data_IF_368113873160
#
_entry.id   IF_368113873160
#
_cell.length_a   1.000
_cell.length_b   1.000
_cell.length_c   1.000
_cell.angle_alpha   90.00
_cell.angle_beta   90.00
_cell.angle_gamma   90.00
#
_symmetry.space_group_name_H-M   'P 1'
#
loop_
_entity.id
_entity.type
_entity.pdbx_description
1 polymer ?
#
# COMPACT_ATOMS: atom_id res chain seq x y z
N UNK A 1 16.57 -5.56 6.70
CA UNK A 1 16.25 -5.17 8.04
C UNK A 1 14.48 -5.91 7.77
N UNK A 2 14.66 -7.32 8.61
CA UNK A 2 14.04 -8.26 9.11
C UNK A 2 13.17 -7.73 9.51
N UNK A 3 12.15 -7.09 9.66
CA UNK A 3 10.74 -6.17 10.36
C UNK A 3 9.27 -7.15 10.35
N UNK A 4 8.98 -7.96 9.23
CA UNK A 4 7.79 -9.15 9.25
C UNK A 4 7.50 -9.88 9.83
N UNK A 5 8.49 -11.00 10.00
CA UNK A 5 8.90 -12.07 10.49
C UNK A 5 8.65 -12.20 12.27
N UNK A 6 8.50 -11.59 12.66
CA UNK A 6 8.95 -10.75 14.30
C UNK A 6 7.09 -10.70 14.97
N UNK A 7 6.25 -10.42 14.41
CA UNK A 7 5.16 -9.91 14.59
C UNK A 7 4.05 -11.39 15.31
N UNK A 8 5.06 -12.86 15.34
CA UNK A 8 4.40 -13.78 15.80
C UNK A 8 4.65 -14.17 17.56
N UNK A 9 4.54 -12.25 18.02
CA UNK A 9 4.93 -12.44 19.21
C UNK A 9 4.18 -12.94 20.39
N UNK A 10 2.88 -13.49 20.06
CA UNK A 10 1.73 -13.99 20.90
C UNK A 10 2.29 -15.52 21.77
N UNK A 11 3.56 -15.65 21.28
CA UNK A 11 4.05 -17.02 21.56
C UNK A 11 5.14 -16.93 22.23
N UNK A 12 5.80 -16.04 21.95
CA UNK A 12 7.56 -15.75 22.77
C UNK A 12 7.07 -14.68 24.05
N UNK A 13 6.39 -14.93 24.97
CA UNK A 13 5.75 -14.32 26.02
C UNK A 13 5.21 -14.88 26.97
N UNK A 14 4.86 -16.01 26.50
CA UNK A 14 4.02 -16.84 27.52
C UNK A 14 4.73 -17.93 28.63
N UNK A 15 6.01 -17.65 29.03
CA UNK A 15 6.60 -18.01 29.97
C UNK A 15 7.56 -17.55 30.83
N UNK A 16 6.92 -16.32 31.50
CA UNK A 16 7.42 -16.21 32.37
C UNK A 16 6.99 -16.44 33.78
N UNK A 17 7.39 -17.29 34.75
CA UNK A 17 6.34 -17.92 36.09
C UNK A 17 6.88 -16.81 36.80
N UNK A 18 5.37 -16.44 37.64
CA UNK A 18 5.48 -15.62 38.32
C UNK A 18 6.67 -15.44 39.65
N UNK A 19 7.99 -15.38 40.02
CA UNK A 19 8.60 -14.62 41.03
C UNK A 19 7.78 -13.46 41.48
N UNK A 20 7.20 -13.44 42.66
CA UNK A 20 7.02 -12.11 43.49
C UNK A 20 8.28 -11.27 43.73
N UNK A 21 7.86 -10.37 42.95
CA UNK A 21 8.28 -8.88 43.40
C UNK A 21 7.56 -7.93 43.18
N UNK A 22 6.68 -6.98 43.87
CA UNK A 22 6.06 -6.44 44.37
C UNK A 22 6.65 -4.94 44.27
N UNK A 23 7.20 -4.93 43.13
CA UNK A 23 7.34 -3.23 42.56
C UNK A 23 6.96 -2.84 41.44
N UNK A 24 5.88 -2.43 41.25
CA UNK A 24 5.15 -1.95 39.92
C UNK A 24 6.27 -0.70 39.07
N UNK A 25 6.97 -0.51 38.37
CA UNK A 25 7.75 0.14 37.52
C UNK A 25 7.18 1.52 37.73
N UNK A 26 7.41 2.25 38.15
CA UNK A 26 7.04 3.68 37.86
C UNK A 26 7.18 4.19 36.91
N UNK A 27 5.38 4.64 36.26
CA UNK A 27 5.49 4.60 34.36
C UNK A 27 6.24 6.18 34.02
N UNK A 28 6.71 5.70 32.92
CA UNK A 28 7.99 6.87 32.65
C UNK A 28 7.44 8.42 32.56
N UNK A 29 7.56 9.01 32.74
CA UNK A 29 7.25 10.65 32.65
C UNK A 29 6.10 10.65 31.60
N UNK A 30 6.51 10.60 30.58
CA UNK A 30 5.91 10.74 29.57
C UNK A 30 4.60 9.97 29.37
N UNK A 31 5.04 8.63 29.34
CA UNK A 31 3.62 7.56 30.26
C UNK A 31 2.80 7.94 30.98
N UNK A 32 2.95 9.10 31.29
CA UNK A 32 1.68 9.87 32.56
C UNK A 32 1.26 11.07 31.88
N UNK A 33 1.54 11.15 30.66
CA UNK A 33 0.84 12.18 29.62
C UNK A 33 -0.48 11.69 29.29
N UNK A 34 -1.40 12.77 29.03
CA UNK A 34 -2.89 12.16 28.36
C UNK A 34 -2.93 11.41 26.96
N UNK A 35 -3.32 10.45 26.65
CA UNK A 35 -3.64 10.23 25.72
C UNK A 35 -3.11 10.76 24.25
N UNK A 36 -4.36 11.56 24.42
CA UNK A 36 -3.90 12.71 23.13
C UNK A 36 -3.33 13.27 22.94
N UNK A 37 -2.28 13.79 24.04
CA UNK A 37 -0.75 14.56 23.83
C UNK A 37 0.49 13.88 23.41
N UNK A 38 0.02 12.57 24.11
CA UNK A 38 1.37 11.54 22.90
C UNK A 38 0.85 10.74 22.01
N UNK A 39 -0.67 10.79 21.67
CA UNK A 39 -1.06 10.62 20.09
C UNK A 39 -0.56 11.94 19.37
N UNK A 40 -0.81 12.92 19.59
CA UNK A 40 -0.52 14.83 18.52
C UNK A 40 1.30 14.25 18.58
N UNK A 41 2.03 13.86 19.62
CA UNK A 41 3.46 13.61 19.48
C UNK A 41 4.02 12.28 18.47
N UNK A 42 3.09 11.30 18.79
CA UNK A 42 3.32 10.24 17.54
C UNK A 42 2.97 10.65 16.52
N UNK A 43 1.76 11.31 15.98
CA UNK A 43 1.42 12.18 14.99
C UNK A 43 2.64 12.73 14.19
N UNK A 44 3.01 13.66 14.78
CA UNK A 44 4.21 14.39 14.31
C UNK A 44 5.70 13.40 14.08
N UNK A 45 6.25 12.10 14.84
CA UNK A 45 6.81 11.38 14.47
C UNK A 45 6.52 10.80 13.17
N UNK A 46 5.70 9.97 13.07
CA UNK A 46 5.28 9.15 12.15
C UNK A 46 4.83 10.26 11.27
N UNK A 47 5.39 10.46 10.41
CA UNK A 47 5.26 10.95 8.77
C UNK A 47 4.49 9.89 7.86
N UNK A 48 4.38 10.29 6.25
CA UNK A 48 4.22 9.51 5.31
C UNK A 48 5.59 8.78 4.98
N UNK A 49 5.30 7.17 4.87
CA UNK A 49 6.57 6.12 4.52
C UNK A 49 5.96 5.29 3.53
N UNK A 50 6.98 5.48 2.23
CA UNK A 50 6.50 4.79 1.14
C UNK A 50 7.23 3.07 1.43
N UNK A 51 7.21 2.04 1.18
CA UNK A 51 7.50 0.93 1.75
C UNK A 51 7.32 -0.39 0.82
N UNK A 52 8.13 -1.01 0.30
CA UNK A 52 7.98 -2.21 -0.60
C UNK A 52 8.07 -3.29 0.28
N UNK A 53 7.04 -4.30 0.25
CA UNK A 53 6.97 -5.67 0.37
C UNK A 53 7.42 -6.94 -0.47
N UNK A 54 8.46 -7.33 0.56
CA UNK A 54 9.26 -7.99 -1.17
C UNK A 54 8.67 -9.50 -0.39
N UNK A 55 9.08 -10.61 -1.47
CA UNK A 55 8.76 -11.97 -0.28
C UNK A 55 10.03 -12.55 -1.27
N UNK A 56 11.09 -12.79 -0.12
CA UNK A 56 12.22 -13.27 -0.22
C UNK A 56 12.36 -14.93 0.17
N UNK A 57 12.88 -15.99 -0.29
CA UNK A 57 13.66 -16.92 0.21
C UNK A 57 14.50 -16.49 1.24
N UNK A 58 14.43 -17.33 2.56
CA UNK A 58 15.07 -16.84 3.36
C UNK A 58 16.51 -17.71 2.97
N UNK A 59 17.39 -17.15 3.47
CA UNK A 59 18.95 -18.41 3.15
C UNK A 59 18.80 -19.38 4.30
N UNK A 60 19.32 -20.69 3.90
CA UNK A 60 19.11 -21.72 4.20
C UNK A 60 20.40 -21.22 5.46
N UNK A 61 19.85 -21.55 7.05
CA UNK A 61 20.53 -21.93 8.05
C UNK A 61 20.98 -23.60 7.77
N UNK A 62 22.21 -23.83 7.64
CA UNK A 62 22.82 -25.29 7.66
C UNK A 62 21.76 -26.15 8.49
N UNK A 63 21.15 -26.95 7.91
CA UNK A 63 20.13 -28.09 8.42
C UNK A 63 18.86 -27.71 8.05
N UNK A 64 18.07 -26.96 7.98
CA UNK A 64 17.10 -27.12 7.41
C UNK A 64 16.62 -27.50 5.93
N UNK A 65 16.08 -28.78 5.93
CA UNK A 65 15.54 -29.22 4.36
C UNK A 65 14.40 -28.35 4.01
N UNK A 66 13.61 -27.55 4.91
CA UNK A 66 12.17 -26.90 3.79
C UNK A 66 12.59 -25.57 3.91
N UNK A 67 12.74 -25.16 2.69
CA UNK A 67 12.73 -23.71 1.82
C UNK A 67 11.64 -22.70 2.96
N UNK A 68 12.16 -21.65 3.55
CA UNK A 68 10.95 -21.11 4.16
C UNK A 68 11.03 -19.27 3.52
N UNK A 69 9.74 -18.96 3.06
CA UNK A 69 9.66 -18.00 2.35
C UNK A 69 9.38 -16.47 3.46
N UNK A 70 10.27 -15.51 3.56
CA UNK A 70 9.76 -14.40 4.78
C UNK A 70 9.38 -13.39 3.92
N UNK A 71 8.73 -12.23 4.75
CA UNK A 71 8.31 -10.70 4.26
C UNK A 71 9.41 -9.82 4.73
N UNK A 72 10.27 -9.32 3.36
CA UNK A 72 11.43 -8.14 3.97
C UNK A 72 10.37 -6.43 3.67
N UNK A 73 10.79 -5.77 4.03
CA UNK A 73 10.61 -4.29 3.98
C UNK A 73 12.07 -3.99 2.99
N UNK A 74 11.91 -2.95 1.98
CA UNK A 74 12.26 -1.73 1.06
C UNK A 74 11.54 -1.00 1.06
N UNK A 75 12.29 0.01 2.24
CA UNK A 75 12.16 1.83 1.70
C UNK A 75 11.89 2.01 0.65
N UNK A 76 11.51 2.70 -0.10
CA UNK A 76 11.05 3.61 -1.49
C UNK A 76 11.25 5.10 -1.20
N UNK A 77 11.49 5.75 -2.23
CA UNK A 77 11.62 7.26 -1.76
C UNK A 77 9.73 7.36 -1.98
N UNK A 78 9.90 8.57 -1.50
CA UNK A 78 8.16 9.01 -1.57
C UNK A 78 7.86 9.35 -3.22
N UNK A 79 6.52 9.00 -3.23
CA UNK A 79 5.81 9.55 -4.53
C UNK A 79 6.19 10.88 -5.00
N UNK A 80 6.31 11.49 -5.44
CA UNK A 80 6.97 12.74 -6.12
C UNK A 80 5.79 13.06 -7.07
N UNK A 81 4.96 13.75 -6.82
CA UNK A 81 3.97 14.35 -7.67
C UNK A 81 4.26 15.09 -9.16
N UNK A 82 3.99 15.30 -9.79
CA UNK A 82 4.65 15.47 -10.98
C UNK A 82 5.30 16.94 -11.18
N UNK A 83 4.37 17.57 -9.97
CA UNK A 83 4.82 18.91 -9.82
C UNK A 83 5.47 19.25 -8.37
N UNK A 84 6.20 18.60 -7.73
CA UNK A 84 7.11 18.72 -6.32
C UNK A 84 8.13 18.08 -6.89
N UNK A 85 9.48 19.55 -6.81
CA UNK A 85 10.85 19.28 -6.78
C UNK A 85 10.99 17.78 -5.95
N UNK A 86 12.45 17.17 -6.62
CA UNK A 86 12.76 16.10 -6.13
C UNK A 86 12.98 16.27 -4.61
N UNK A 87 12.56 15.80 -3.45
CA UNK A 87 13.03 15.96 -2.04
C UNK A 87 14.64 15.39 -2.07
N UNK A 88 15.64 16.23 -2.08
CA UNK A 88 17.35 15.79 -2.24
C UNK A 88 17.28 14.53 -1.08
N UNK A 89 18.28 13.68 -1.38
CA UNK A 89 18.98 12.55 -0.57
C UNK A 89 18.80 12.51 0.69
N UNK A 90 18.45 13.69 1.87
CA UNK A 90 18.71 14.02 3.27
C UNK A 90 17.05 14.10 3.95
N UNK A 91 16.30 13.76 3.14
CA UNK A 91 14.87 14.34 3.55
C UNK A 91 14.09 12.81 3.67
N UNK A 92 15.01 12.10 3.63
CA UNK A 92 14.32 10.62 3.79
C UNK A 92 14.70 10.14 5.24
N UNK A 93 13.59 10.92 6.17
CA UNK A 93 13.33 10.56 7.74
C UNK A 93 13.30 9.06 8.02
N UNK A 94 14.37 8.29 8.98
CA UNK A 94 14.28 6.87 9.00
C UNK A 94 12.63 6.68 9.72
N UNK A 95 12.13 4.85 9.19
CA UNK A 95 11.44 4.49 10.41
C UNK A 95 11.54 4.74 11.45
N UNK A 96 10.46 5.02 12.94
CA UNK A 96 11.17 4.60 13.92
C UNK A 96 10.50 3.87 14.64
N UNK A 97 11.28 2.91 13.99
CA UNK A 97 11.17 1.87 14.66
C UNK A 97 11.92 1.77 16.08
N UNK A 98 12.86 2.16 16.61
CA UNK A 98 13.36 2.10 17.72
C UNK A 98 12.39 2.52 18.33
N UNK A 99 11.19 3.39 18.77
CA UNK A 99 10.54 4.22 19.41
C UNK A 99 9.50 3.37 19.86
N UNK A 100 9.14 2.26 18.35
CA UNK A 100 7.78 1.41 18.55
C UNK A 100 8.25 0.14 19.41
N UNK A 101 9.89 -0.12 19.44
CA UNK A 101 10.50 -1.17 20.96
C UNK A 101 11.14 -1.01 21.39
N UNK A 102 10.47 0.26 22.20
CA UNK A 102 11.37 0.99 23.43
C UNK A 102 10.53 -0.14 24.47
N UNK A 103 8.85 0.07 24.62
CA UNK A 103 8.35 -0.61 25.50
C UNK A 103 6.98 -1.21 24.93
N UNK A 104 6.36 -1.75 25.77
CA UNK A 104 4.75 -2.35 25.33
C UNK A 104 3.70 -1.23 25.20
N UNK A 105 3.62 -0.37 25.93
CA UNK A 105 2.58 0.34 26.24
C UNK A 105 2.82 1.57 24.93
N UNK A 106 3.87 1.96 24.52
CA UNK A 106 4.18 3.04 23.00
C UNK A 106 3.72 2.03 22.03
N UNK A 107 4.68 0.46 21.73
CA UNK A 107 4.04 -0.51 20.69
C UNK A 107 2.17 -0.83 20.41
N UNK A 108 1.44 -0.12 21.47
CA UNK A 108 0.44 -0.47 21.48
C UNK A 108 -0.30 0.79 20.88
N UNK A 109 0.24 1.92 21.19
CA UNK A 109 -0.24 2.87 20.65
C UNK A 109 0.49 3.46 19.51
N UNK A 110 1.05 3.41 19.02
CA UNK A 110 1.94 3.51 17.56
C UNK A 110 2.28 2.51 16.57
N UNK A 111 1.68 1.01 17.09
CA UNK A 111 1.81 0.30 15.83
C UNK A 111 0.62 0.32 15.00
N UNK A 112 -0.63 1.32 15.12
CA UNK A 112 -1.78 1.18 14.25
C UNK A 112 -1.43 2.61 13.27
N UNK A 113 -0.21 3.26 14.17
CA UNK A 113 -0.13 4.98 13.15
C UNK A 113 0.75 4.44 12.06
N UNK A 114 1.86 3.27 12.88
CA UNK A 114 2.72 2.97 11.60
C UNK A 114 2.28 2.30 10.18
N UNK A 115 0.65 1.67 10.74
CA UNK A 115 0.34 1.10 9.01
C UNK A 115 -0.28 2.05 8.86
N UNK A 116 -1.49 2.88 9.22
CA UNK A 116 -1.83 4.03 8.93
C UNK A 116 -1.35 5.40 7.91
N UNK A 117 -0.05 5.40 8.31
CA UNK A 117 0.91 6.37 7.71
C UNK A 117 1.67 5.91 6.80
N UNK A 118 1.56 4.47 6.53
CA UNK A 118 2.89 3.69 5.34
C UNK A 118 1.97 3.36 4.27
N UNK A 119 2.43 4.00 3.14
CA UNK A 119 1.88 3.47 2.23
C UNK A 119 2.85 2.17 1.39
N UNK A 120 2.34 1.00 1.50
CA UNK A 120 2.57 -0.07 1.31
C UNK A 120 2.27 -0.76 -0.31
N UNK A 121 3.90 -0.95 -0.97
CA UNK A 121 3.69 -1.34 -2.16
C UNK A 121 4.13 -2.50 -2.59
N UNK A 122 2.93 -3.29 -3.28
CA UNK A 122 3.26 -4.74 -3.76
C UNK A 122 3.16 -4.97 -5.08
N UNK A 123 4.74 -5.91 -5.32
CA UNK A 123 4.82 -6.15 -6.70
C UNK A 123 4.81 -7.41 -7.08
N UNK A 124 3.94 -8.31 -6.00
CA UNK A 124 4.01 -9.69 -6.42
C UNK A 124 2.93 -9.84 -5.34
N UNK A 125 1.72 -10.68 -6.25
CA UNK A 125 0.33 -11.44 -5.65
C UNK A 125 1.00 -12.46 -4.12
N UNK A 126 1.94 -13.19 -4.25
CA UNK A 126 2.54 -13.76 -3.01
C UNK A 126 2.96 -13.39 -1.99
N UNK A 127 3.24 -11.64 -2.13
CA UNK A 127 3.48 -10.81 -1.32
C UNK A 127 2.23 -9.99 -0.45
N UNK A 128 1.51 -9.85 -1.54
CA UNK A 128 -0.17 -9.44 -1.04
C UNK A 128 -0.67 -10.56 -0.43
N UNK A 129 -1.18 -11.45 -0.95
CA UNK A 129 -1.68 -12.94 -0.16
C UNK A 129 -0.77 -13.35 1.33
N UNK A 130 0.56 -13.13 1.18
CA UNK A 130 1.20 -13.61 2.41
C UNK A 130 1.28 -12.19 3.62
N UNK A 131 1.15 -11.06 3.41
CA UNK A 131 1.29 -10.06 4.33
C UNK A 131 -0.40 -9.61 4.95
N UNK A 132 -1.38 -9.82 4.42
CA UNK A 132 -2.38 -10.42 4.65
C UNK A 132 -2.45 -11.98 5.65
N UNK A 133 -1.98 -12.69 5.60
CA UNK A 133 -1.73 -13.86 6.51
C UNK A 133 -1.45 -13.48 7.61
N UNK A 134 0.00 -13.06 7.46
CA UNK A 134 0.34 -12.43 8.43
C UNK A 134 0.12 -11.29 9.73
N UNK A 135 -0.45 -10.28 8.97
CA UNK A 135 -0.42 -8.82 8.93
C UNK A 135 -2.18 -9.17 10.27
N UNK A 136 -1.94 -8.41 11.83
CA UNK A 136 -3.17 -8.81 12.15
C UNK A 136 -4.47 -7.92 11.77
N UNK A 137 -5.66 -8.22 12.25
CA UNK A 137 -7.05 -7.87 11.36
C UNK A 137 -7.23 -5.91 11.78
N UNK A 138 -6.44 -5.55 12.89
CA UNK A 138 -6.34 -4.04 13.74
C UNK A 138 -5.66 -3.42 12.61
N UNK A 139 -4.23 -4.00 12.31
CA UNK A 139 -3.48 -3.48 11.55
C UNK A 139 -3.87 -3.02 10.22
N UNK A 140 -4.56 -4.21 9.58
CA UNK A 140 -4.76 -4.46 8.43
C UNK A 140 -6.04 -3.44 7.59
N UNK A 141 -7.09 -3.50 9.22
CA UNK A 141 -7.80 -2.24 8.96
C UNK A 141 -7.00 -0.74 9.66
N UNK A 142 -6.16 -0.49 9.73
CA UNK A 142 -5.60 0.95 10.02
C UNK A 142 -5.21 1.34 8.75
N UNK A 143 -4.74 0.36 7.50
CA UNK A 143 -4.30 0.35 6.44
C UNK A 143 -4.41 1.60 5.67
N UNK A 144 -4.52 2.80 5.28
CA UNK A 144 -4.95 3.74 4.51
C UNK A 144 -4.54 4.03 2.82
N UNK A 145 -3.23 3.34 3.01
CA UNK A 145 -2.41 3.54 1.42
C UNK A 145 -2.00 2.40 0.80
N UNK A 146 -2.56 1.64 -0.37
CA UNK A 146 -1.93 0.79 -1.23
C UNK A 146 -1.37 0.70 -2.89
N UNK A 147 -0.38 0.73 -3.05
CA UNK A 147 0.08 0.90 -4.29
C UNK A 147 0.32 -0.95 -5.38
N UNK A 148 -0.41 -0.94 -6.09
CA UNK A 148 -0.48 -2.34 -6.41
C UNK A 148 0.84 -1.87 -7.95
N UNK A 149 2.18 -2.40 -8.14
CA UNK A 149 2.55 -3.57 -9.24
C UNK A 149 2.28 -4.60 -9.75
N UNK A 150 1.51 -5.15 -10.59
CA UNK A 150 0.74 -5.98 -11.29
C UNK A 150 1.45 -6.38 -12.81
N UNK A 151 1.99 -7.04 -13.06
CA UNK A 151 2.65 -7.61 -14.20
C UNK A 151 1.63 -8.96 -14.91
N UNK A 152 1.29 -8.96 -15.64
CA UNK A 152 0.10 -10.28 -16.18
C UNK A 152 1.05 -10.94 -16.66
N UNK A 153 0.67 -12.26 -16.52
CA UNK A 153 1.16 -13.56 -17.68
C UNK A 153 1.24 -13.26 -18.71
N UNK A 154 2.13 -13.24 -19.69
CA UNK A 154 1.91 -13.37 -21.06
C UNK A 154 1.23 -14.35 -21.80
N UNK A 155 0.49 -14.21 -22.53
CA UNK A 155 -0.42 -15.97 -23.49
C UNK A 155 0.68 -16.63 -23.89
N UNK A 156 0.64 -17.62 -23.49
CA UNK A 156 1.72 -18.97 -23.73
C UNK A 156 1.28 -19.38 -24.93
N UNK A 157 1.83 -19.70 -25.76
CA UNK A 157 2.01 -20.15 -27.20
C UNK A 157 1.47 -21.39 -27.05
N UNK A 158 1.38 -22.42 -26.30
CA UNK A 158 1.10 -23.66 -26.58
C UNK A 158 -0.04 -23.43 -25.50
N UNK A 159 -1.43 -24.23 -26.10
CA UNK A 159 -2.39 -24.45 -25.03
C UNK A 159 -2.21 -25.02 -23.57
N UNK A 160 -0.96 -25.67 -23.69
CA UNK A 160 -0.89 -26.66 -22.16
C UNK A 160 -0.67 -25.73 -21.52
N UNK A 161 0.20 -24.71 -21.57
CA UNK A 161 0.74 -23.50 -20.51
C UNK A 161 -0.61 -22.48 -20.26
N UNK A 162 -1.50 -22.20 -20.85
CA UNK A 162 -2.70 -21.85 -20.23
C UNK A 162 -3.08 -21.68 -18.77
N UNK A 163 -3.21 -23.29 -18.38
CA UNK A 163 -3.76 -23.58 -16.89
C UNK A 163 -2.50 -22.70 -15.98
N UNK A 164 -1.30 -22.30 -16.19
CA UNK A 164 -0.09 -21.63 -15.58
C UNK A 164 -0.43 -19.61 -15.21
N UNK A 165 -0.94 -18.93 -16.75
CA UNK A 165 -1.78 -18.09 -17.13
C UNK A 165 -2.93 -18.23 -16.11
N UNK A 166 -3.97 -18.89 -16.07
CA UNK A 166 -5.27 -18.84 -15.72
C UNK A 166 -4.76 -18.52 -14.03
N UNK A 167 -4.03 -19.81 -13.48
CA UNK A 167 -3.40 -19.47 -12.24
C UNK A 167 -3.48 -18.25 -11.83
N UNK A 168 -2.27 -17.66 -12.55
CA UNK A 168 -1.94 -16.41 -11.90
C UNK A 168 -2.45 -15.48 -11.57
N UNK A 169 -3.65 -15.57 -12.91
CA UNK A 169 -4.61 -14.48 -13.25
C UNK A 169 -5.53 -14.28 -11.99
N UNK A 170 -6.10 -16.04 -11.17
CA UNK A 170 -6.83 -16.29 -10.43
C UNK A 170 -6.22 -16.14 -9.25
N UNK A 171 -5.37 -16.07 -9.13
CA UNK A 171 -4.39 -15.67 -7.81
C UNK A 171 -4.28 -14.32 -7.17
N UNK A 172 -3.75 -13.21 -7.88
CA UNK A 172 -4.12 -11.86 -8.61
C UNK A 172 -5.90 -11.38 -7.95
N UNK A 173 -6.41 -12.16 -9.03
CA UNK A 173 -8.09 -12.09 -8.45
C UNK A 173 -8.64 -11.79 -6.90
N UNK A 174 -8.30 -13.28 -6.70
CA UNK A 174 -8.60 -13.25 -5.07
C UNK A 174 -7.28 -12.67 -3.81
N UNK A 175 -6.68 -12.47 -4.26
CA UNK A 175 -5.46 -11.32 -3.55
C UNK A 175 -6.49 -10.04 -3.36
N UNK A 176 -6.94 -9.36 -4.96
CA UNK A 176 -7.50 -8.30 -4.74
C UNK A 176 -8.92 -8.24 -3.87
N UNK A 177 -9.24 -9.64 -3.68
CA UNK A 177 -10.45 -10.05 -2.87
C UNK A 177 -10.51 -9.47 -1.90
N UNK A 178 -9.51 -10.63 -1.27
CA UNK A 178 -9.18 -10.49 -0.17
C UNK A 178 -8.44 -9.16 0.32
N UNK A 179 -7.61 -8.38 0.11
CA UNK A 179 -6.94 -7.08 0.88
C UNK A 179 -8.15 -6.01 -0.05
N UNK A 180 -9.36 -6.22 -0.37
CA UNK A 180 -10.40 -5.11 -0.44
C UNK A 180 -11.38 -5.38 1.24
N UNK A 181 -11.53 -6.85 1.26
CA UNK A 181 -11.71 -7.12 2.54
C UNK A 181 -10.87 -6.62 4.13
N UNK A 182 -10.22 -6.96 3.45
CA UNK A 182 -8.96 -6.87 4.50
C UNK A 182 -8.60 -5.27 5.29
N UNK A 183 -8.55 -4.64 4.04
CA UNK A 183 -8.22 -3.04 4.32
C UNK A 183 -9.15 -1.97 3.96
N UNK A 184 -10.37 -2.19 5.47
CA UNK A 184 -11.53 -1.23 5.56
C UNK A 184 -11.13 0.06 5.83
N UNK A 185 -10.31 0.64 6.41
CA UNK A 185 -9.29 2.10 6.03
C UNK A 185 -9.03 2.15 4.88
N UNK A 186 -8.91 1.64 3.75
CA UNK A 186 -7.98 1.92 2.64
C UNK A 186 -8.95 3.40 1.72
N UNK A 187 -7.87 4.18 1.92
CA UNK A 187 -8.36 5.41 1.67
C UNK A 187 -8.05 6.08 -0.24
N UNK A 188 -6.31 5.34 -0.17
CA UNK A 188 -6.01 5.65 -1.51
C UNK A 188 -4.94 4.75 -2.52
N UNK A 189 -5.46 4.12 -3.11
CA UNK A 189 -5.27 3.35 -4.28
C UNK A 189 -4.48 3.66 -5.67
N UNK A 190 -3.20 3.05 -5.84
CA UNK A 190 -2.85 3.18 -6.95
C UNK A 190 -1.92 2.09 -7.52
N UNK A 191 -2.76 1.72 -8.37
CA UNK A 191 -2.19 0.24 -9.81
C UNK A 191 -1.37 1.38 -10.79
N UNK A 192 -0.26 0.21 -11.47
CA UNK A 192 0.54 0.01 -12.07
C UNK A 192 0.17 -1.31 -12.50
N UNK A 193 -0.21 -1.49 -13.38
CA UNK A 193 -0.60 -2.60 -14.26
C UNK A 193 0.09 -2.29 -15.71
N UNK A 194 0.91 -3.86 -16.07
CA UNK A 194 1.03 -4.11 -17.54
C UNK A 194 0.06 -5.27 -17.90
N UNK A 195 -0.71 -4.81 -18.85
CA UNK A 195 -1.67 -5.98 -19.32
C UNK A 195 -0.75 -6.92 -20.62
N UNK A 196 -0.58 -8.11 -20.53
CA UNK A 196 -0.73 -9.33 -21.32
C UNK A 196 -1.79 -10.30 -21.75
N UNK A 197 -3.39 -9.73 -21.83
CA UNK A 197 -4.31 -10.46 -22.16
C UNK A 197 -3.99 -10.42 -23.84
N UNK A 198 -4.95 -11.51 -24.92
CA UNK A 198 -4.74 -11.12 -25.78
C UNK A 198 -5.99 -12.93 -25.93
N UNK A 199 -7.10 -12.66 -26.72
CA UNK A 199 -7.40 -11.67 -27.55
C UNK A 199 -8.01 -10.63 -26.06
N UNK A 200 -7.96 -8.96 -26.18
CA UNK A 200 -8.45 -8.22 -25.30
C UNK A 200 -9.21 -6.95 -26.28
N UNK A 201 -10.18 -7.02 -25.72
CA UNK A 201 -11.36 -5.22 -26.47
C UNK A 201 -11.00 -4.12 -25.06
N UNK A 202 -10.28 -4.29 -24.49
CA UNK A 202 -10.01 -3.01 -23.35
C UNK A 202 -10.89 -2.25 -23.00
N UNK A 203 -11.80 -2.91 -22.37
CA UNK A 203 -13.30 -2.75 -21.58
C UNK A 203 -13.38 -3.10 -20.22
N UNK A 204 -14.07 -2.22 -19.59
CA UNK A 204 -14.03 -2.35 -18.14
C UNK A 204 -14.98 -3.50 -17.62
N UNK A 205 -14.83 -4.75 -16.89
CA UNK A 205 -15.34 -5.90 -16.84
C UNK A 205 -14.76 -7.00 -17.42
N UNK A 206 -13.98 -6.73 -18.54
CA UNK A 206 -13.11 -8.18 -18.54
C UNK A 206 -11.79 -8.31 -17.73
N UNK A 207 -11.82 -9.79 -17.93
CA UNK A 207 -10.79 -10.08 -16.66
C UNK A 207 -9.74 -9.80 -16.12
N UNK A 208 -9.12 -8.74 -16.85
CA UNK A 208 -8.28 -8.07 -16.00
C UNK A 208 -8.44 -6.79 -15.33
N UNK A 209 -9.95 -6.36 -15.72
CA UNK A 209 -9.84 -5.60 -14.76
C UNK A 209 -10.95 -5.56 -13.77
N UNK A 210 -11.66 -6.93 -13.51
CA UNK A 210 -12.49 -7.32 -12.53
C UNK A 210 -11.84 -7.12 -11.43
N UNK A 211 -10.62 -7.37 -10.99
CA UNK A 211 -9.56 -7.53 -9.51
C UNK A 211 -9.99 -6.39 -9.15
N UNK A 212 -9.67 -5.22 -9.96
CA UNK A 212 -9.72 -3.70 -9.19
C UNK A 212 -10.75 -3.21 -9.02
N UNK A 213 -12.00 -4.14 -9.74
CA UNK A 213 -13.24 -3.05 -9.08
C UNK A 213 -13.91 -3.83 -7.60
N UNK A 214 -12.97 -4.69 -6.97
CA UNK A 214 -13.31 -5.52 -5.98
C UNK A 214 -13.10 -3.82 -4.59
N UNK A 215 -12.38 -3.02 -5.05
CA UNK A 215 -11.69 -1.99 -4.32
C UNK A 215 -12.80 -0.80 -4.38
N UNK A 216 -13.97 -0.76 -5.70
CA UNK A 216 -14.75 0.21 -5.71
C UNK A 216 -16.39 0.35 -4.93
N UNK A 217 -16.90 0.85 -4.78
CA UNK A 217 -18.56 1.17 -3.94
C UNK A 217 -19.11 -0.15 -4.24
N UNK A 218 -19.46 -0.33 -5.71
CA UNK A 218 -20.28 -1.42 -6.33
C UNK A 218 -19.97 -2.64 -5.61
N UNK A 219 -18.83 -3.05 -5.27
CA UNK A 219 -18.51 -4.63 -4.58
C UNK A 219 -19.08 -4.93 -3.30
N UNK A 220 -19.82 -3.82 -2.71
CA UNK A 220 -20.13 -3.93 -1.31
C UNK A 220 -19.22 -4.24 -0.40
N UNK A 221 -17.52 -4.10 -0.39
CA UNK A 221 -16.96 -4.23 0.26
C UNK A 221 -16.59 -2.91 1.50
N UNK A 222 -17.39 -1.60 0.89
CA UNK A 222 -17.70 -0.69 2.28
C UNK A 222 -16.98 0.15 1.93
N UNK A 223 -15.41 -0.23 1.45
CA UNK A 223 -14.01 0.80 0.71
C UNK A 223 -14.67 2.09 0.39
N UNK A 224 -14.00 3.25 1.54
CA UNK A 224 -14.72 4.25 0.70
C UNK A 224 -13.41 5.25 0.05
N UNK A 225 -12.96 5.10 -0.96
CA UNK A 225 -11.45 5.51 -1.49
C UNK A 225 -11.70 6.97 -2.42
N UNK A 226 -10.74 7.83 -1.25
CA UNK A 226 -10.69 9.35 -1.89
C UNK A 226 -10.14 9.40 -3.20
N UNK A 227 -8.85 8.92 -3.54
CA UNK A 227 -7.85 8.53 -4.38
C UNK A 227 -7.76 7.36 -4.91
N UNK A 228 -8.20 7.11 -6.27
CA UNK A 228 -7.63 5.78 -7.16
C UNK A 228 -6.79 6.33 -7.94
N UNK A 229 -5.65 6.08 -8.16
CA UNK A 229 -4.57 6.31 -9.74
C UNK A 229 -4.33 5.49 -10.16
N UNK A 230 -4.73 4.72 -11.51
CA UNK A 230 -4.64 3.87 -12.64
C UNK A 230 -3.83 4.38 -13.57
N UNK A 231 -2.66 3.12 -13.90
CA UNK A 231 -1.86 3.11 -15.21
C UNK A 231 -1.76 2.11 -15.63
N UNK A 232 -2.56 1.85 -16.71
CA UNK A 232 -1.67 0.59 -17.41
C UNK A 232 -0.92 1.05 -18.42
N UNK A 233 -0.63 0.12 -18.90
CA UNK A 233 0.66 0.10 -20.19
C UNK A 233 0.47 -1.68 -20.85
N UNK A 234 0.31 -1.46 -22.42
CA UNK A 234 -0.31 -2.22 -23.45
C UNK A 234 1.04 -2.33 -24.64
N UNK A 235 0.96 -3.11 -24.83
CA UNK A 235 2.30 -2.37 -26.43
C UNK A 235 0.90 -2.67 -27.35
N UNK A 236 -0.18 -2.92 -27.40
CA UNK A 236 -0.63 -2.97 -28.56
C UNK A 236 -1.90 -1.58 -28.94
N UNK A 237 -2.56 -1.01 -27.37
CA UNK A 237 -3.11 0.27 -27.99
C UNK A 237 -2.23 1.42 -27.54
N UNK A 238 -2.65 2.58 -28.24
CA UNK A 238 -1.99 4.18 -27.62
C UNK A 238 -2.11 4.23 -26.53
N UNK A 239 -1.65 5.44 -25.53
CA UNK A 239 -1.40 5.89 -24.50
C UNK A 239 -2.45 6.27 -23.96
N UNK A 240 -3.15 7.29 -24.84
CA UNK A 240 -4.26 7.32 -24.93
C UNK A 240 -5.52 6.60 -24.57
N UNK A 241 -5.82 5.73 -25.88
CA UNK A 241 -6.72 5.09 -25.19
C UNK A 241 -6.33 4.09 -24.01
N UNK A 242 -5.42 3.43 -23.59
CA UNK A 242 -4.56 2.92 -21.97
C UNK A 242 -5.50 4.40 -20.99
N UNK A 243 -4.97 5.54 -21.38
CA UNK A 243 -5.46 6.83 -20.45
C UNK A 243 -6.93 6.63 -20.07
N UNK A 244 -7.90 6.66 -21.39
CA UNK A 244 -9.08 7.20 -20.95
C UNK A 244 -10.05 5.64 -20.10
N UNK A 245 -9.50 4.50 -20.57
CA UNK A 245 -9.85 3.20 -19.81
C UNK A 245 -9.57 3.21 -18.36
N UNK A 246 -8.26 3.68 -18.10
CA UNK A 246 -7.66 4.04 -16.87
C UNK A 246 -8.59 5.07 -15.80
N UNK A 247 -8.50 6.41 -16.61
CA UNK A 247 -10.06 6.82 -15.74
C UNK A 247 -11.15 6.64 -15.74
N UNK A 248 -12.14 5.83 -16.30
CA UNK A 248 -13.23 5.42 -16.61
C UNK A 248 -12.96 4.49 -15.26
N UNK A 249 -12.06 3.74 -14.96
CA UNK A 249 -11.52 2.58 -14.18
C UNK A 249 -11.64 3.28 -12.58
N UNK A 250 -10.65 4.32 -12.55
CA UNK A 250 -10.62 5.44 -11.77
C UNK A 250 -11.98 5.77 -11.15
N UNK A 251 -13.01 6.33 -11.96
CA UNK A 251 -14.05 6.59 -11.86
C UNK A 251 -15.26 5.81 -11.27
N UNK A 252 -14.91 4.55 -11.55
CA UNK A 252 -15.73 3.25 -11.16
C UNK A 252 -15.12 2.69 -9.22
N UNK A 253 -14.17 3.18 -9.58
CA UNK A 253 -13.54 2.91 -8.11
C UNK A 253 -14.28 4.21 -6.82
N UNK A 254 -14.21 5.07 -7.11
CA UNK A 254 -13.95 6.07 -6.57
C UNK A 254 -15.38 6.42 -6.60
N UNK A 255 -16.39 6.25 -7.31
CA UNK A 255 -17.51 6.90 -7.82
C UNK A 255 -17.48 8.44 -8.60
N UNK A 256 -18.46 8.26 -8.67
CA UNK A 256 -18.46 9.83 -9.73
C UNK A 256 -18.24 11.59 -8.78
N UNK A 257 -18.55 11.76 -7.96
CA UNK A 257 -18.76 12.50 -6.96
C UNK A 257 -17.37 12.80 -6.74
N UNK A 258 -16.83 11.53 -6.02
CA UNK A 258 -15.35 12.41 -5.70
C UNK A 258 -14.42 12.37 -6.50
N UNK A 259 -14.61 11.54 -7.60
CA UNK A 259 -14.07 11.64 -8.92
C UNK A 259 -13.87 13.21 -9.42
N UNK A 260 -15.14 13.54 -9.25
CA UNK A 260 -15.01 14.89 -10.07
C UNK A 260 -14.61 16.31 -9.40
N UNK A 261 -14.62 15.93 -7.97
CA UNK A 261 -13.86 16.71 -6.81
C UNK A 261 -12.12 16.94 -7.01
N UNK A 262 -11.99 15.30 -7.65
CA UNK A 262 -10.80 15.15 -7.54
C UNK A 262 -9.96 15.98 -8.85
N UNK A 263 -10.75 15.67 -10.15
CA UNK A 263 -10.73 16.57 -10.99
C UNK A 263 -10.76 17.87 -10.96
N UNK A 264 -11.90 18.71 -10.65
CA UNK A 264 -11.54 20.40 -10.22
C UNK A 264 -10.52 20.06 -9.71
N UNK A 265 -10.02 19.65 -8.25
CA UNK A 265 -8.93 20.18 -7.81
C UNK A 265 -7.36 20.17 -8.97
N UNK A 266 -7.48 19.03 -9.84
CA UNK A 266 -5.98 18.77 -10.38
C UNK A 266 -6.70 19.91 -11.46
N UNK A 267 -7.74 20.83 -12.20
CA UNK A 267 -7.78 21.48 -13.22
C UNK A 267 -7.68 23.37 -12.42
N UNK A 268 -8.03 23.31 -11.09
CA UNK A 268 -7.86 24.30 -10.45
C UNK A 268 -6.25 24.41 -9.93
N UNK A 269 -5.54 23.18 -9.79
CA UNK A 269 -3.81 23.19 -9.57
C UNK A 269 -3.54 24.02 -10.70
N UNK A 270 -3.98 23.20 -12.17
CA UNK A 270 -2.78 23.55 -13.45
C UNK A 270 -2.86 25.20 -13.73
N UNK A 271 -4.85 25.53 -13.43
CA UNK A 271 -5.02 27.18 -13.75
C UNK A 271 -4.10 27.97 -12.80
N UNK A 272 -3.86 27.54 -11.59
CA UNK A 272 -2.95 28.08 -10.55
C UNK A 272 -1.51 28.24 -11.02
N UNK A 273 -1.19 27.44 -11.30
CA UNK A 273 0.54 27.26 -12.41
C UNK A 273 0.66 27.91 -13.05
N UNK A 274 -0.34 27.69 -14.04
CA UNK A 274 -0.14 28.66 -15.37
C UNK A 274 -0.37 30.61 -14.93
N UNK A 275 -1.50 30.72 -14.08
CA UNK A 275 -1.59 31.97 -14.16
C UNK A 275 -0.40 32.54 -13.12
N UNK A 276 0.47 31.62 -12.48
CA UNK A 276 1.75 31.96 -11.52
C UNK A 276 2.68 32.48 -12.76
N UNK A 277 2.94 31.29 -14.18
CA UNK A 277 3.72 31.49 -15.27
C UNK A 277 3.54 32.50 -16.26
N UNK A 278 2.24 32.88 -16.39
CA UNK A 278 2.01 34.24 -17.00
C UNK A 278 2.12 35.50 -16.40
N UNK A 279 2.46 35.33 -15.16
CA UNK A 279 2.78 36.49 -14.11
C UNK A 279 4.13 36.91 -13.99
N UNK A 280 5.02 35.60 -14.03
CA UNK A 280 6.22 35.76 -13.96
C UNK A 280 6.71 36.50 -15.46
N UNK A 281 5.84 35.88 -16.54
CA UNK A 281 6.32 36.35 -18.34
C UNK A 281 6.10 38.23 -17.92
N UNK A 282 5.41 38.19 -17.58
CA UNK A 282 4.88 40.21 -17.10
C UNK A 282 5.81 40.97 -16.91
N UNK A 283 6.33 40.07 -16.11
CA UNK A 283 7.43 40.67 -15.08
C UNK A 283 8.88 40.64 -15.60
N UNK A 284 9.35 40.22 -16.89
CA UNK A 284 10.64 39.85 -17.67
C UNK A 284 10.60 40.35 -18.86
N UNK A 285 9.30 41.18 -19.14
CA UNK A 285 9.24 42.09 -20.05
C UNK A 285 9.01 43.96 -19.69
#
# INVERSE_FOLDING_TARGET
MEIWTSLDSRQAWCQFDPETQTDTPSPSSFQCLPAELRLKIYAYLFTIYRVEIIRRKSKKTEGTKKLYYRLYSKRLRPRVDKNQEKPGRWWIKSLPMTLIFTCRSIYLDTILLLYANTQFVFATTNAMTRFIKITPSDAQAAIRHVELKHIMYNEPRLTEFRIYKARSDMAFYLACEDMALAFKGLRVLHVDMRIYDWPIRLEIGELWSLPLLFFGRESGTGTDIDEASVRLRMVMFSDEALQIIARGLEERIMGPEKFQIREDERLARKLHVLGRKTKVLRLVM
#
